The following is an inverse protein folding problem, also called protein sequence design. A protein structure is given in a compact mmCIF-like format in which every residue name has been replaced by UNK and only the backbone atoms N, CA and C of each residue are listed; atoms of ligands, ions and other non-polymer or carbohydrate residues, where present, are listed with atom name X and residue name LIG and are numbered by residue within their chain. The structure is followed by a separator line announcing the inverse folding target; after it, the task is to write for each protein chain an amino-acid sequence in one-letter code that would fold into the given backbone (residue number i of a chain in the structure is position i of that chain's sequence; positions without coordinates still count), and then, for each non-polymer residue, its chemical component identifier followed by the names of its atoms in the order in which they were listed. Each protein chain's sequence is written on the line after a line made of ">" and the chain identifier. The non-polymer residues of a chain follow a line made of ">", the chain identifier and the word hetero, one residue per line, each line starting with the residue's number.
data_IF_490135882596
#
_entry.id   IF_490135882596
#
_cell.length_a   1.000
_cell.length_b   1.000
_cell.length_c   1.000
_cell.angle_alpha   90.00
_cell.angle_beta   90.00
_cell.angle_gamma   90.00
#
_symmetry.space_group_name_H-M   'P 1'
#
loop_
_entity.id
_entity.type
_entity.pdbx_description
1 polymer ?
#
# COMPACT_ATOMS: atom_id res chain seq x y z
N UNK A 1 -6.39 -4.50 10.92
CA UNK A 1 -5.26 -3.90 11.53
C UNK A 1 -5.46 -3.89 12.90
N UNK A 2 -6.63 -3.31 13.88
CA UNK A 2 -7.09 -3.41 14.70
C UNK A 2 -6.65 -4.79 15.34
N UNK A 3 -7.42 -6.37 14.57
CA UNK A 3 -6.72 -7.50 15.13
C UNK A 3 -6.07 -8.06 15.58
N UNK A 4 -4.69 -7.55 14.44
CA UNK A 4 -3.33 -7.80 14.58
C UNK A 4 -2.74 -7.40 16.10
N UNK A 5 -3.21 -5.78 16.32
CA UNK A 5 -2.96 -5.40 17.51
C UNK A 5 -3.51 -6.37 18.62
N UNK A 6 -4.83 -6.14 18.30
CA UNK A 6 -5.52 -6.94 19.66
C UNK A 6 -5.18 -8.22 20.04
N UNK A 7 -4.49 -9.00 19.36
CA UNK A 7 -4.31 -10.43 19.29
C UNK A 7 -2.90 -10.36 19.54
N UNK A 8 -1.76 -9.30 19.35
CA UNK A 8 -0.61 -9.53 19.59
C UNK A 8 0.01 -9.19 20.68
N UNK A 9 -1.07 -7.76 21.12
CA UNK A 9 -0.56 -6.95 22.21
C UNK A 9 -1.81 -7.18 23.52
N UNK A 10 -3.24 -7.36 23.24
CA UNK A 10 -3.80 -7.25 24.40
C UNK A 10 -4.28 -8.98 24.43
N UNK A 11 -3.80 -9.82 24.14
CA UNK A 11 -4.09 -11.16 24.50
C UNK A 11 -5.73 -10.94 24.01
N UNK A 12 -6.16 -10.56 23.13
CA UNK A 12 -7.93 -10.67 22.85
C UNK A 12 -7.95 -12.12 21.95
N UNK A 13 -8.71 -12.64 22.48
CA UNK A 13 -8.77 -13.64 21.41
C UNK A 13 -9.89 -13.80 20.12
N UNK A 14 -8.77 -13.63 19.43
CA UNK A 14 -8.98 -14.02 18.11
C UNK A 14 -10.29 -14.89 17.85
N UNK A 15 -11.50 -14.55 17.32
CA UNK A 15 -12.76 -15.30 17.26
C UNK A 15 -13.38 -14.07 18.19
N UNK A 16 -13.62 -13.06 18.08
CA UNK A 16 -14.98 -11.99 19.01
C UNK A 16 -15.52 -10.50 18.25
N UNK A 17 -15.58 -11.38 16.77
CA UNK A 17 -16.19 -10.72 16.08
C UNK A 17 -15.82 -9.06 15.96
N UNK A 18 -15.74 -7.61 14.90
CA UNK A 18 -15.19 -6.72 14.64
C UNK A 18 -16.78 -5.82 14.96
N UNK A 19 -16.81 -4.99 16.05
CA UNK A 19 -17.66 -3.85 16.12
C UNK A 19 -16.76 -2.73 15.96
N UNK A 20 -17.32 -2.09 15.02
CA UNK A 20 -16.52 -0.65 14.99
C UNK A 20 -16.79 0.28 16.07
N UNK A 21 -15.59 0.35 16.78
CA UNK A 21 -15.69 1.20 17.97
C UNK A 21 -15.22 2.98 17.65
N UNK A 22 -14.53 3.33 16.71
CA UNK A 22 -14.38 4.45 16.77
C UNK A 22 -13.64 4.58 15.08
N UNK A 23 -13.31 6.64 15.11
CA UNK A 23 -13.50 6.64 13.39
C UNK A 23 -11.87 6.16 13.18
N UNK A 24 -11.12 5.79 13.27
CA UNK A 24 -9.85 4.68 13.21
C UNK A 24 -10.30 3.79 12.22
N UNK A 25 -11.29 3.26 12.41
CA UNK A 25 -11.69 2.38 11.95
C UNK A 25 -12.04 2.51 10.67
N UNK A 26 -13.01 3.11 10.08
CA UNK A 26 -12.97 4.01 8.54
C UNK A 26 -11.55 4.07 7.56
N UNK A 27 -10.82 5.01 8.49
CA UNK A 27 -9.66 4.62 8.05
C UNK A 27 -8.67 3.35 7.56
N UNK A 28 -9.40 2.33 8.42
CA UNK A 28 -9.05 1.14 8.34
C UNK A 28 -9.35 0.09 6.63
N UNK A 29 -11.04 0.74 6.28
CA UNK A 29 -11.65 0.67 5.73
C UNK A 29 -11.22 1.12 3.98
N UNK A 30 -10.97 2.73 3.98
CA UNK A 30 -10.64 2.91 2.85
C UNK A 30 -9.24 2.56 2.22
N UNK A 31 -8.18 2.38 4.04
CA UNK A 31 -6.82 2.28 3.29
C UNK A 31 -6.69 0.71 2.22
N UNK A 32 -7.45 0.01 2.06
CA UNK A 32 -7.18 -0.73 1.04
C UNK A 32 -7.79 -1.09 -0.40
N UNK A 33 -8.51 0.68 -0.55
CA UNK A 33 -8.88 1.00 -2.07
C UNK A 33 -8.41 1.75 -2.30
N UNK A 34 -7.38 2.67 -1.60
CA UNK A 34 -6.42 3.85 -1.82
C UNK A 34 -5.11 2.78 -2.68
N UNK A 35 -4.64 1.74 -2.15
CA UNK A 35 -3.61 0.83 -2.24
C UNK A 35 -3.83 0.45 -3.56
N UNK A 36 -5.61 -0.18 -4.02
CA UNK A 36 -6.00 -0.97 -5.28
C UNK A 36 -5.98 0.46 -6.07
N UNK A 37 -6.28 1.65 -5.78
CA UNK A 37 -6.42 2.67 -7.13
C UNK A 37 -4.90 3.12 -7.33
N UNK A 38 -3.58 3.50 -6.52
CA UNK A 38 -2.13 3.15 -6.72
C UNK A 38 -1.80 2.00 -7.80
N UNK A 39 -2.01 0.82 -7.31
CA UNK A 39 -1.97 -0.76 -8.09
C UNK A 39 -2.30 -0.14 -9.57
N UNK A 40 -3.58 -0.15 -9.91
CA UNK A 40 -4.17 0.10 -11.03
C UNK A 40 -3.74 1.10 -11.56
N UNK A 41 -3.59 2.08 -11.49
CA UNK A 41 -3.16 3.36 -12.03
C UNK A 41 -1.13 2.84 -12.86
N UNK A 42 -0.95 2.36 -11.70
CA UNK A 42 0.89 1.65 -12.23
C UNK A 42 0.43 0.56 -12.89
N UNK A 43 -0.27 -0.43 -12.77
CA UNK A 43 -0.77 -1.52 -14.06
C UNK A 43 -1.06 -0.87 -14.99
N UNK A 44 -1.73 0.14 -15.16
CA UNK A 44 -2.34 0.57 -16.51
C UNK A 44 -1.12 1.36 -17.64
N UNK A 45 -0.25 1.70 -16.74
CA UNK A 45 0.94 2.86 -17.04
C UNK A 45 2.21 1.82 -17.34
N UNK A 46 2.19 0.56 -16.58
CA UNK A 46 3.63 -0.01 -16.65
C UNK A 46 3.31 -1.98 -16.75
N UNK A 47 2.26 -1.94 -17.44
CA UNK A 47 1.92 -3.42 -16.96
C UNK A 47 2.78 -4.36 -17.38
N UNK A 48 3.59 -4.62 -18.52
CA UNK A 48 4.99 -5.29 -18.94
C UNK A 48 5.79 -4.98 -18.04
N UNK A 49 6.53 -3.80 -17.34
CA UNK A 49 7.48 -3.53 -16.51
C UNK A 49 7.32 -4.20 -15.28
N UNK A 50 5.95 -4.16 -14.59
CA UNK A 50 5.49 -3.77 -13.18
C UNK A 50 4.56 -5.31 -12.78
N UNK A 51 4.48 -5.85 -13.74
CA UNK A 51 3.51 -7.26 -13.80
C UNK A 51 3.49 -8.37 -12.18
N UNK A 52 4.52 -8.48 -12.28
CA UNK A 52 4.95 -9.57 -10.97
C UNK A 52 4.84 -8.64 -9.61
N UNK A 53 5.68 -7.51 -9.08
CA UNK A 53 5.49 -6.86 -8.31
C UNK A 53 3.94 -6.51 -8.23
N UNK A 54 3.47 -6.03 -8.83
CA UNK A 54 1.96 -5.67 -9.05
C UNK A 54 1.27 -6.70 -8.43
N UNK A 55 1.54 -7.55 -8.86
CA UNK A 55 0.27 -9.07 -9.22
C UNK A 55 0.40 -9.64 -7.09
N UNK A 56 1.67 -9.65 -6.75
CA UNK A 56 1.95 -9.97 -5.08
C UNK A 56 1.34 -8.50 -4.08
N UNK A 57 1.46 -7.70 -4.72
CA UNK A 57 0.85 -6.58 -3.98
C UNK A 57 -0.57 -6.36 -3.69
N UNK A 58 -1.39 -6.64 -5.16
CA UNK A 58 -2.63 -6.89 -4.91
C UNK A 58 -2.79 -7.91 -4.31
N UNK A 59 -2.41 -9.21 -4.74
CA UNK A 59 -2.14 -10.61 -3.55
C UNK A 59 -2.27 -10.04 -2.10
N UNK A 60 -1.18 -9.45 -1.72
CA UNK A 60 -1.14 -8.98 -0.06
C UNK A 60 -2.62 -8.25 0.14
N UNK A 61 -3.30 -7.32 -0.43
CA UNK A 61 -4.08 -6.80 -0.09
C UNK A 61 -5.63 -7.70 -0.12
N UNK A 62 -5.69 -8.63 -0.72
CA UNK A 62 -6.90 -9.86 -1.06
C UNK A 62 -6.79 -10.94 -0.14
N UNK A 63 -5.31 -10.88 0.54
CA UNK A 63 -4.98 -11.62 2.05
C UNK A 63 -5.55 -11.10 3.16
N UNK A 64 -5.26 -9.80 3.22
CA UNK A 64 -5.79 -8.68 4.20
C UNK A 64 -7.36 -8.66 4.31
N UNK A 65 -8.07 -8.67 3.12
CA UNK A 65 -9.35 -8.68 3.18
C UNK A 65 -10.16 -9.88 3.51
N UNK A 66 -9.16 -11.01 3.26
CA UNK A 66 -9.80 -12.27 3.62
C UNK A 66 -9.98 -12.53 5.23
N UNK A 67 -8.76 -11.82 5.62
CA UNK A 67 -8.25 -11.85 7.33
C UNK A 67 -9.37 -11.24 7.71
N UNK A 68 -9.48 -9.75 7.29
CA UNK A 68 -11.16 -9.68 8.01
C UNK A 68 -12.09 -9.69 8.13
N UNK A 69 -12.89 -10.42 6.69
CA UNK A 69 -13.80 -11.64 6.42
C UNK A 69 -13.76 -12.54 7.31
N UNK A 70 -12.53 -13.32 7.84
CA UNK A 70 -13.02 -14.50 8.78
C UNK A 70 -12.40 -13.81 9.73
N UNK A 71 -12.60 -12.86 10.46
CA UNK A 71 -11.97 -11.77 11.72
C UNK A 71 -13.78 -11.84 12.00
N UNK A 72 -14.43 -11.63 10.76
CA UNK A 72 -16.00 -11.20 11.15
C UNK A 72 -17.01 -12.00 10.97
N UNK A 73 -17.04 -13.26 9.86
CA UNK A 73 -17.72 -14.22 10.12
C UNK A 73 -17.27 -15.52 10.79
N UNK A 74 -16.16 -15.40 10.76
CA UNK A 74 -15.95 -17.18 11.82
C UNK A 74 -15.25 -16.72 13.06
N UNK A 75 -15.54 -15.85 14.08
CA UNK A 75 -14.99 -15.95 14.90
C UNK A 75 -15.20 -16.83 16.04
N UNK A 76 -15.37 -17.93 15.56
CA UNK A 76 -15.33 -19.31 16.42
C UNK A 76 -14.64 -20.14 16.26
N UNK A 77 -13.96 -20.37 15.34
CA UNK A 77 -13.10 -21.67 14.29
C UNK A 77 -11.79 -21.57 14.89
N UNK A 78 -11.62 -23.00 15.74
CA UNK A 78 -10.24 -23.65 15.83
C UNK A 78 -9.22 -23.40 15.56
N UNK A 79 -9.69 -23.09 13.93
CA UNK A 79 -7.71 -23.11 12.80
C UNK A 79 -8.21 -21.34 13.16
N UNK A 80 -6.40 -20.74 13.37
CA UNK A 80 -6.19 -19.49 13.31
C UNK A 80 -6.03 -19.02 11.98
N UNK A 81 -7.39 -18.85 11.32
CA UNK A 81 -7.45 -18.52 10.13
C UNK A 81 -7.08 -16.80 9.53
N UNK A 82 -7.32 -16.37 10.93
CA UNK A 82 -6.55 -15.19 11.18
C UNK A 82 -4.80 -14.40 10.98
N UNK A 83 -4.40 -15.40 11.38
CA UNK A 83 -2.78 -15.93 11.38
C UNK A 83 -2.49 -15.86 10.04
N UNK A 84 -3.28 -17.13 9.41
CA UNK A 84 -2.22 -17.59 8.36
C UNK A 84 -2.39 -16.53 7.14
N UNK A 85 -4.12 -16.03 7.15
CA UNK A 85 -4.06 -14.81 5.77
C UNK A 85 -3.16 -13.21 6.34
N UNK A 86 -3.10 -13.06 7.89
CA UNK A 86 -2.32 -12.06 8.10
C UNK A 86 -0.71 -11.99 7.77
N UNK A 87 -0.23 -12.97 8.09
CA UNK A 87 1.31 -13.44 7.93
C UNK A 87 1.11 -13.21 6.49
N UNK A 88 0.76 -14.32 6.01
CA UNK A 88 0.91 -14.45 4.30
C UNK A 88 0.99 -13.04 3.43
N UNK A 89 -0.24 -12.22 4.07
CA UNK A 89 -0.34 -11.13 3.50
C UNK A 89 0.82 -10.14 3.85
N UNK A 90 1.38 -9.90 5.29
CA UNK A 90 2.22 -8.84 5.45
C UNK A 90 3.58 -9.67 4.49
N UNK A 91 3.93 -10.82 4.30
CA UNK A 91 5.21 -11.42 3.35
C UNK A 91 4.89 -10.82 1.84
N UNK A 92 3.63 -11.65 1.36
CA UNK A 92 3.56 -10.70 -0.09
C UNK A 92 3.69 -9.36 -0.19
N UNK A 93 3.22 -8.46 0.99
CA UNK A 93 3.51 -7.04 1.28
C UNK A 93 4.93 -7.01 0.86
N UNK A 94 5.53 -7.35 2.21
CA UNK A 94 7.29 -6.96 1.87
C UNK A 94 7.97 -7.58 0.70
N UNK A 95 7.35 -8.69 0.02
CA UNK A 95 8.10 -9.20 -0.84
C UNK A 95 7.68 -7.87 -2.29
N UNK A 96 6.40 -7.89 -2.63
CA UNK A 96 5.78 -6.92 -3.14
C UNK A 96 6.58 -5.64 -3.17
N UNK A 97 6.69 -5.05 -2.66
CA UNK A 97 7.17 -3.66 -2.19
C UNK A 97 8.71 -3.74 -2.83
N UNK A 98 9.38 -4.42 -1.95
CA UNK A 98 10.94 -4.71 -2.48
C UNK A 98 11.14 -4.91 -4.03
N UNK A 99 9.81 -6.25 -4.70
CA UNK A 99 10.42 -6.00 -6.38
C UNK A 99 10.19 -5.11 -6.73
N UNK A 100 8.93 -4.36 -6.30
CA UNK A 100 8.48 -3.11 -6.99
C UNK A 100 10.20 -2.03 -7.20
N UNK A 101 10.41 -1.73 -5.56
CA UNK A 101 11.65 -1.37 -6.00
C UNK A 101 12.51 -1.30 -6.55
N UNK A 102 12.92 -2.83 -6.89
CA UNK A 102 14.17 -3.16 -7.37
C UNK A 102 13.34 -2.98 -8.49
N UNK A 103 12.42 -3.45 -9.64
CA UNK A 103 11.83 -3.51 -10.86
C UNK A 103 11.77 -1.75 -11.18
N UNK A 104 11.46 -0.94 -10.29
CA UNK A 104 11.60 0.74 -11.30
C UNK A 104 13.17 1.18 -11.00
N UNK A 105 14.23 0.57 -9.88
CA UNK A 105 15.40 0.27 -9.46
C UNK A 105 16.11 0.69 -10.96
N UNK A 106 15.83 -0.65 -11.76
CA UNK A 106 16.28 -1.11 -13.47
C UNK A 106 15.84 -0.34 -14.27
N UNK A 107 14.71 0.43 -14.12
CA UNK A 107 13.95 1.02 -15.72
C UNK A 107 14.32 2.51 -15.64
N UNK A 108 15.43 2.78 -16.28
CA UNK A 108 16.05 4.37 -16.07
C UNK A 108 14.86 5.27 -16.87
N UNK A 109 14.05 4.50 -17.52
CA UNK A 109 12.49 5.13 -17.78
C UNK A 109 11.03 6.03 -17.02
N UNK A 110 11.53 5.32 -15.69
CA UNK A 110 10.86 5.63 -14.90
C UNK A 110 11.16 7.18 -14.08
N UNK A 111 10.08 7.63 -13.83
CA UNK A 111 10.50 9.11 -12.92
C UNK A 111 11.06 9.13 -11.56
N UNK A 112 12.04 9.69 -11.47
CA UNK A 112 13.05 9.65 -10.02
C UNK A 112 11.92 10.09 -9.08
N UNK A 113 10.56 10.94 -9.12
CA UNK A 113 9.80 10.72 -8.27
C UNK A 113 9.07 9.72 -7.45
N UNK A 114 8.78 8.52 -8.63
CA UNK A 114 8.42 7.56 -8.36
C UNK A 114 9.30 6.30 -7.74
N UNK A 115 10.83 6.38 -7.96
CA UNK A 115 11.58 5.39 -7.27
C UNK A 115 11.99 6.11 -6.18
N UNK A 116 11.75 7.14 -5.36
CA UNK A 116 11.79 7.48 -4.00
C UNK A 116 10.70 7.45 -3.35
N UNK A 117 9.20 7.45 -4.33
CA UNK A 117 8.05 6.89 -3.81
C UNK A 117 8.28 5.35 -3.46
N UNK A 118 8.67 4.49 -4.09
CA UNK A 118 8.51 3.41 -3.93
C UNK A 118 9.95 2.66 -3.06
N UNK A 119 10.53 3.26 -2.79
CA UNK A 119 11.48 3.32 -1.81
C UNK A 119 10.86 3.23 -0.49
N UNK A 120 10.35 4.70 -0.20
CA UNK A 120 9.51 4.60 1.09
C UNK A 120 8.69 3.99 1.07
N UNK A 121 8.03 3.70 0.40
CA UNK A 121 6.84 2.40 0.48
C UNK A 121 8.04 1.07 0.83
N UNK A 122 8.87 0.91 0.70
CA UNK A 122 9.58 -0.41 1.03
C UNK A 122 10.01 -0.08 2.47
N UNK A 123 10.77 1.12 2.82
CA UNK A 123 11.09 1.43 4.04
C UNK A 123 9.32 1.28 5.31
N UNK A 124 8.15 1.96 4.80
CA UNK A 124 7.23 1.77 5.52
C UNK A 124 6.73 0.73 5.54
N UNK A 125 6.80 -0.17 4.45
CA UNK A 125 6.40 -1.51 5.14
C UNK A 125 7.01 -2.49 5.48
N UNK A 126 8.77 -1.82 5.22
CA UNK A 126 9.32 -3.08 6.32
C UNK A 126 9.18 -2.47 8.22
N UNK A 127 9.26 -1.31 8.16
CA UNK A 127 9.13 -1.11 9.41
C UNK A 127 7.59 -1.49 9.81
N UNK A 128 6.33 -1.32 9.31
CA UNK A 128 5.16 -1.81 9.46
C UNK A 128 5.09 -3.44 9.51
N UNK A 129 6.39 -4.69 9.18
CA UNK A 129 6.19 -5.74 9.12
C UNK A 129 7.46 -5.89 10.49
N UNK A 130 8.08 -5.10 10.64
CA UNK A 130 8.84 -5.55 12.16
C UNK A 130 8.11 -4.66 13.29
N UNK A 131 7.03 -4.29 13.39
CA UNK A 131 5.90 -3.39 14.30
C UNK A 131 5.62 -4.58 14.94
N UNK A 132 5.15 -5.52 14.95
CA UNK A 132 4.86 -6.82 16.14
C UNK A 132 6.38 -7.30 16.73
N UNK A 133 7.54 -7.27 16.33
CA UNK A 133 8.40 -7.69 16.98
C UNK A 133 8.80 -6.47 18.03
N UNK A 134 8.45 -5.07 18.15
CA UNK A 134 8.83 -3.89 18.89
C UNK A 134 7.75 -3.78 19.67
N UNK A 135 6.40 -4.32 19.98
CA UNK A 135 4.72 -4.12 20.94
C UNK A 135 5.74 -4.32 22.08
N UNK A 136 6.75 -5.49 22.48
CA UNK A 136 7.12 -5.22 24.15
C UNK A 136 8.16 -4.08 24.16
N UNK A 137 8.42 -3.61 23.62
CA UNK A 137 9.26 -2.45 24.00
C UNK A 137 8.58 -0.83 24.29
N UNK A 138 7.21 -1.06 24.14
CA UNK A 138 6.69 0.26 24.05
C UNK A 138 5.21 -0.15 24.74
N UNK A 139 4.57 1.62 25.27
CA UNK A 139 2.85 0.96 25.87
C UNK A 139 2.32 1.52 24.60
N UNK A 140 0.77 0.42 25.27
CA UNK A 140 0.06 0.05 24.26
C UNK A 140 -0.40 1.07 23.49
N UNK A 141 -0.55 2.56 23.85
CA UNK A 141 -1.21 3.96 22.97
C UNK A 141 -0.54 3.84 22.18
N UNK A 142 1.13 4.32 22.76
CA UNK A 142 2.12 4.49 21.84
C UNK A 142 2.31 3.87 20.19
N UNK A 143 1.96 2.36 20.83
CA UNK A 143 2.16 1.45 19.70
C UNK A 143 1.05 1.92 18.19
N UNK A 144 -0.40 1.74 18.87
CA UNK A 144 -1.45 2.14 18.23
C UNK A 144 -1.43 3.23 17.34
N UNK A 145 -0.66 4.26 17.84
CA UNK A 145 -0.41 5.68 17.32
C UNK A 145 0.95 5.93 16.30
N UNK A 146 1.90 4.93 16.17
CA UNK A 146 2.83 4.20 15.40
C UNK A 146 2.17 3.48 14.21
N UNK A 147 1.02 2.84 14.89
CA UNK A 147 0.59 1.83 13.52
C UNK A 147 -0.25 3.00 12.91
N UNK A 148 -1.43 3.64 13.44
CA UNK A 148 -2.20 4.87 12.59
C UNK A 148 -1.03 5.50 11.59
N UNK A 149 0.06 5.56 12.53
CA UNK A 149 1.06 6.91 11.56
C UNK A 149 1.47 6.20 10.16
N UNK A 150 1.93 4.89 10.68
CA UNK A 150 2.76 4.04 9.02
C UNK A 150 1.57 4.10 8.09
N UNK A 151 0.34 3.40 8.61
CA UNK A 151 -0.93 3.59 8.06
C UNK A 151 -1.48 4.81 7.31
N UNK A 152 -0.82 5.91 7.44
CA UNK A 152 -1.17 7.20 6.77
C UNK A 152 0.01 7.18 5.94
N UNK A 153 0.97 7.29 6.53
CA UNK A 153 2.41 7.23 5.57
C UNK A 153 1.98 6.77 4.28
N UNK A 154 1.50 5.27 4.22
CA UNK A 154 1.64 4.20 3.49
C UNK A 154 0.59 5.30 2.45
N UNK A 155 -0.96 5.82 2.78
CA UNK A 155 -1.71 6.54 1.74
C UNK A 155 -1.49 7.19 1.42
N UNK A 156 -0.30 8.21 1.99
CA UNK A 156 -0.22 9.36 1.10
C UNK A 156 1.35 9.07 0.32
N UNK A 157 1.99 8.06 0.50
CA UNK A 157 3.04 7.07 -0.55
C UNK A 157 2.10 7.24 -1.83
N UNK A 158 0.93 6.27 -1.91
CA UNK A 158 0.52 6.04 -2.81
C UNK A 158 -0.53 6.93 -3.50
N UNK A 159 -0.91 8.28 -3.05
CA UNK A 159 -1.33 9.54 -3.22
C UNK A 159 -0.25 10.28 -3.99
N UNK A 160 0.77 10.19 -3.56
CA UNK A 160 1.76 11.05 -3.83
C UNK A 160 2.09 9.94 -5.07
N UNK A 161 2.28 8.74 -5.65
CA UNK A 161 2.87 8.26 -6.51
C UNK A 161 1.59 8.41 -7.80
N UNK A 162 0.08 8.55 -7.50
CA UNK A 162 -0.71 9.33 -8.26
C UNK A 162 -0.61 10.53 -9.34
N UNK A 163 -0.36 11.41 -7.66
CA UNK A 163 0.11 13.03 -8.11
C UNK A 163 1.27 13.13 -8.99
N UNK A 164 2.15 12.18 -8.87
CA UNK A 164 4.06 12.11 -9.81
C UNK A 164 3.29 11.48 -11.21
N UNK A 165 2.37 10.36 -11.19
CA UNK A 165 2.38 9.76 -12.83
C UNK A 165 1.14 10.91 -13.55
N UNK A 166 0.13 11.86 -12.33
CA UNK A 166 -0.73 12.82 -13.06
C UNK A 166 0.04 13.56 -13.95
N UNK A 167 1.24 14.36 -12.84
CA UNK A 167 2.06 15.53 -13.48
C UNK A 167 2.70 14.94 -14.95
N UNK A 168 3.59 13.37 -14.81
CA UNK A 168 4.20 12.97 -16.41
C UNK A 168 3.48 12.75 -17.30
N UNK A 169 2.15 12.46 -17.25
CA UNK A 169 1.27 11.92 -18.24
C UNK A 169 0.87 13.51 -18.88
N UNK A 170 0.73 14.99 -17.99
CA UNK A 170 0.46 16.22 -18.16
C UNK A 170 1.88 17.05 -18.97
N UNK A 171 2.66 16.16 -18.43
CA UNK A 171 3.92 16.62 -18.95
C UNK A 171 4.74 16.13 -20.31
N UNK A 172 4.03 14.83 -20.56
CA UNK A 172 4.03 14.63 -22.03
C UNK A 172 3.23 14.90 -22.80
N UNK A 173 1.82 15.51 -22.49
CA UNK A 173 1.00 15.88 -23.30
C UNK A 173 1.23 17.26 -23.77
N UNK A 174 2.00 18.18 -23.05
CA UNK A 174 2.03 19.19 -23.17
C UNK A 174 3.17 19.15 -24.25
N UNK A 175 4.13 18.26 -24.09
CA UNK A 175 5.21 18.00 -25.19
C UNK A 175 4.99 17.75 -26.25
N UNK A 176 3.98 16.57 -26.81
CA UNK A 176 3.16 16.73 -27.63
C UNK A 176 2.53 17.69 -28.42
N UNK A 177 2.41 18.87 -28.17
CA UNK A 177 1.36 19.52 -28.96
C UNK A 177 2.35 20.43 -29.65
N UNK A 178 2.98 20.48 -31.01
CA UNK A 178 3.61 21.01 -31.95
C UNK A 178 2.74 22.19 -32.70
N UNK A 179 1.83 22.61 -32.20
CA UNK A 179 1.19 23.79 -33.11
C UNK A 179 1.43 25.38 -32.84
N UNK A 180 2.64 25.24 -32.08
CA UNK A 180 3.34 26.97 -32.26
C UNK A 180 4.26 27.41 -32.99
N UNK A 181 4.96 26.34 -33.45
CA UNK A 181 6.35 26.77 -34.01
C UNK A 181 6.16 26.60 -36.09
N UNK A 182 4.85 26.41 -36.40
CA UNK A 182 4.30 26.33 -37.74
C UNK A 182 3.43 27.92 -38.18
N UNK A 183 3.54 28.41 -36.98
CA UNK A 183 2.70 29.79 -37.23
C UNK A 183 3.85 31.17 -37.82
N UNK A 184 4.87 30.88 -37.30
CA UNK A 184 6.17 31.92 -38.33
C UNK A 184 6.44 31.84 -38.98
N UNK A 185 6.19 30.48 -40.07
CA UNK A 185 6.73 29.89 -41.28
C UNK A 185 5.40 30.92 -41.98
N UNK A 186 4.37 31.39 -42.09
CA UNK A 186 3.52 31.34 -42.90
C UNK A 186 3.59 33.02 -42.91
N UNK A 187 4.52 33.74 -42.45
CA UNK A 187 4.65 35.34 -43.07
C UNK A 187 6.04 35.20 -43.44
N UNK A 188 5.80 34.99 -44.79
CA UNK A 188 6.56 35.48 -46.07
C UNK A 188 5.57 36.59 -46.64
#
# INVERSE_FOLDING_TARGET
>A
MKPLYDFVVIGRQINTGYFASDWTDYVKFVFPLLCLGGIYVLHVLYSRKLKNPLLLLSAALVFNGLFHFFEIYFPDTGIPFGLLFLFSGTVLLAVGSFMLMRRISFHKEIPRVLLWLSRTLFAVTLLFCLSPFLTGLFQEQFYTMMLISLMMAVGFIWAGIGGALLAAIQGKADAADPQVENSQNLQL
#
